data_IF_723457709344
#
_entry.id   IF_723457709344
#
_cell.length_a   1.000
_cell.length_b   1.000
_cell.length_c   1.000
_cell.angle_alpha   90.00
_cell.angle_beta   90.00
_cell.angle_gamma   90.00
#
_symmetry.space_group_name_H-M   'P 1'
#
loop_
_entity.id
_entity.type
_entity.pdbx_description
1 polymer ?
#
# COMPACT_ATOMS: atom_id res chain seq x y z
N UNK A 1 35.65 20.93 16.55
CA UNK A 1 34.23 19.62 16.75
C UNK A 1 32.54 20.66 16.55
N UNK A 2 32.10 20.19 15.95
CA UNK A 2 31.01 20.97 15.51
C UNK A 2 29.76 19.90 15.44
N UNK A 3 28.31 20.17 16.41
CA UNK A 3 27.56 18.74 16.12
C UNK A 3 26.64 19.52 14.79
N UNK A 4 26.96 17.99 13.92
CA UNK A 4 25.91 18.72 13.21
C UNK A 4 24.93 17.63 13.58
N UNK A 5 23.74 18.79 13.34
CA UNK A 5 22.46 18.74 13.70
C UNK A 5 22.12 17.19 12.87
N UNK A 6 21.52 16.19 13.35
CA UNK A 6 21.13 15.14 12.46
C UNK A 6 19.62 16.18 12.39
N UNK A 7 19.26 16.65 11.21
CA UNK A 7 18.10 16.47 10.40
C UNK A 7 17.75 15.03 10.56
N UNK A 8 16.59 14.76 11.57
CA UNK A 8 15.85 14.07 11.32
C UNK A 8 14.55 14.10 10.22
N UNK A 9 14.11 12.87 9.58
CA UNK A 9 12.63 13.58 8.94
C UNK A 9 12.18 14.01 9.31
N UNK A 10 12.03 15.20 9.89
CA UNK A 10 10.76 15.89 10.60
C UNK A 10 9.61 15.77 9.46
N UNK A 11 8.91 15.03 9.65
CA UNK A 11 7.57 14.56 8.98
C UNK A 11 7.19 16.15 8.69
N UNK A 12 6.59 16.65 7.49
CA UNK A 12 6.26 17.91 7.20
C UNK A 12 4.83 18.21 7.85
N UNK A 13 5.22 18.62 9.21
CA UNK A 13 3.22 18.74 9.48
C UNK A 13 2.74 19.66 8.94
N UNK A 14 2.42 20.28 7.69
CA UNK A 14 1.64 21.26 6.81
C UNK A 14 1.25 19.96 5.91
N UNK A 15 1.71 19.01 5.73
CA UNK A 15 0.89 18.34 4.57
C UNK A 15 -0.22 17.54 5.05
N UNK A 16 0.11 17.09 6.69
CA UNK A 16 -0.94 16.47 7.25
C UNK A 16 -1.96 16.90 7.89
N UNK A 17 -2.04 18.55 8.10
CA UNK A 17 -3.53 18.88 8.31
C UNK A 17 -4.51 18.86 7.96
N UNK A 18 -5.28 18.04 8.44
CA UNK A 18 -6.76 17.79 8.00
C UNK A 18 -7.50 18.81 7.40
N UNK A 19 -7.09 18.94 6.55
CA UNK A 19 -8.49 20.00 5.69
C UNK A 19 -9.67 20.29 6.48
N UNK A 20 -9.98 21.03 6.56
CA UNK A 20 -11.20 21.55 7.53
C UNK A 20 -12.30 20.76 7.21
N UNK A 21 -13.13 19.48 7.76
CA UNK A 21 -13.99 18.51 7.51
C UNK A 21 -15.29 19.47 6.50
N UNK A 22 -15.74 18.89 5.05
CA UNK A 22 -16.94 19.36 5.25
C UNK A 22 -18.07 19.05 5.72
N UNK A 23 -19.08 19.32 6.08
CA UNK A 23 -20.32 18.74 6.48
C UNK A 23 -21.05 17.15 5.59
N UNK A 24 -21.18 16.69 6.33
CA UNK A 24 -21.33 15.02 6.46
C UNK A 24 -22.58 14.89 5.60
N UNK A 25 -23.42 15.67 5.19
CA UNK A 25 -24.59 15.75 4.10
C UNK A 25 -24.38 16.18 2.55
N UNK A 26 -23.34 16.54 2.62
CA UNK A 26 -22.62 17.15 0.82
C UNK A 26 -21.91 16.34 0.37
N UNK A 27 -22.74 15.35 -0.53
CA UNK A 27 -21.65 14.13 -0.97
C UNK A 27 -20.67 14.94 -2.18
N UNK A 28 -20.97 16.18 -2.56
CA UNK A 28 -20.39 16.57 -3.89
C UNK A 28 -18.80 17.42 -2.87
N UNK A 29 -19.44 18.16 -1.65
CA UNK A 29 -17.76 18.23 -0.90
C UNK A 29 -17.08 17.03 -0.56
N UNK A 30 -17.95 16.15 0.37
CA UNK A 30 -17.08 14.60 0.59
C UNK A 30 -16.19 14.23 -0.20
N UNK A 31 -17.29 14.23 -1.43
CA UNK A 31 -15.40 14.04 -2.94
C UNK A 31 -15.04 14.78 -2.97
N UNK A 32 -14.77 15.97 -3.11
CA UNK A 32 -13.38 17.17 -3.19
C UNK A 32 -12.73 16.85 -2.48
N UNK A 33 -13.44 16.68 -1.36
CA UNK A 33 -12.40 16.47 0.06
C UNK A 33 -11.27 15.21 -0.49
N UNK A 34 -12.45 14.38 -0.33
CA UNK A 34 -10.99 12.84 -1.09
C UNK A 34 -10.27 13.00 -2.03
N UNK A 35 -10.66 13.96 -3.12
CA UNK A 35 -9.61 14.62 -4.09
C UNK A 35 -8.73 15.52 -3.42
N UNK A 36 -8.62 15.89 -2.78
CA UNK A 36 -7.91 16.91 -2.28
C UNK A 36 -6.83 16.72 -1.42
N UNK A 37 -7.51 15.38 -0.41
CA UNK A 37 -6.12 14.65 0.13
C UNK A 37 -5.53 13.66 -0.96
N UNK A 38 -5.99 13.38 -2.31
CA UNK A 38 -5.38 12.38 -2.69
C UNK A 38 -3.88 13.08 -3.26
N UNK A 39 -4.70 14.92 -3.68
CA UNK A 39 -3.25 15.73 -4.53
C UNK A 39 -2.46 15.75 -3.65
N UNK A 40 -2.60 16.05 -2.38
CA UNK A 40 -1.41 16.64 -1.06
C UNK A 40 -0.42 15.42 -0.90
N UNK A 41 -1.30 14.48 -1.05
CA UNK A 41 -0.41 13.22 -0.50
C UNK A 41 0.76 12.26 -1.00
N UNK A 42 0.65 12.44 -2.49
CA UNK A 42 2.08 11.67 -3.27
C UNK A 42 1.83 11.46 -4.69
N UNK A 43 3.27 11.91 -5.02
CA UNK A 43 3.38 12.02 -6.87
C UNK A 43 3.04 10.72 -7.49
N UNK A 44 3.03 9.57 -6.34
CA UNK A 44 2.86 8.10 -6.79
C UNK A 44 1.09 8.45 -7.78
N UNK A 45 0.12 8.43 -7.00
CA UNK A 45 -1.12 8.84 -7.04
C UNK A 45 -1.70 9.27 -7.95
N UNK A 46 -0.86 10.60 -8.64
CA UNK A 46 -1.26 11.31 -9.43
C UNK A 46 -0.88 10.55 -11.24
N UNK A 47 0.61 10.01 -10.79
CA UNK A 47 0.42 8.58 -11.90
C UNK A 47 -0.48 7.62 -12.04
N UNK A 48 -0.67 7.00 -10.89
CA UNK A 48 -1.56 5.95 -11.13
C UNK A 48 -3.37 6.24 -10.90
N UNK A 49 -3.44 7.39 -11.28
CA UNK A 49 -5.03 8.28 -11.26
C UNK A 49 -5.04 8.31 -12.98
N UNK A 50 -3.96 8.50 -13.54
CA UNK A 50 -3.60 9.01 -15.08
C UNK A 50 -3.75 7.33 -15.83
N UNK A 51 -3.12 6.47 -15.37
CA UNK A 51 -3.45 4.76 -15.62
C UNK A 51 -4.70 4.25 -15.87
N UNK A 52 -5.94 4.44 -15.03
CA UNK A 52 -6.84 3.55 -14.22
C UNK A 52 -8.11 4.90 -15.40
N UNK A 53 -9.11 4.75 -16.27
CA UNK A 53 -10.39 5.49 -16.94
C UNK A 53 -10.57 6.69 -15.59
N UNK A 54 -11.18 7.46 -16.64
CA UNK A 54 -12.00 8.92 -15.82
C UNK A 54 -12.58 8.42 -14.91
N UNK A 55 -13.85 7.64 -15.26
CA UNK A 55 -15.08 6.79 -13.91
C UNK A 55 -14.42 6.12 -13.07
N UNK A 56 -13.03 5.87 -12.98
CA UNK A 56 -12.40 5.20 -11.64
C UNK A 56 -11.68 6.11 -10.66
N UNK A 57 -11.22 7.20 -11.05
CA UNK A 57 -10.45 8.05 -10.27
C UNK A 57 -11.32 8.71 -9.25
N UNK A 58 -12.53 8.80 -8.74
CA UNK A 58 -13.06 9.41 -8.54
C UNK A 58 -13.31 8.41 -6.61
N UNK A 59 -13.74 6.90 -7.47
CA UNK A 59 -13.47 6.03 -6.42
C UNK A 59 -12.42 5.32 -5.52
N UNK A 60 -11.44 5.84 -6.40
CA UNK A 60 -9.75 5.43 -6.26
C UNK A 60 -9.58 6.62 -5.10
N UNK A 61 -10.00 7.89 -5.19
CA UNK A 61 -9.46 9.12 -4.38
C UNK A 61 -10.60 8.53 -3.38
N UNK A 62 -11.75 8.29 -2.91
CA UNK A 62 -12.35 7.91 -2.12
C UNK A 62 -11.85 6.61 -0.78
N UNK A 63 -11.51 5.87 -1.73
CA UNK A 63 -11.05 4.84 -1.18
C UNK A 63 -9.55 5.09 -0.52
N UNK A 64 -8.74 5.70 -1.45
CA UNK A 64 -7.38 6.41 -1.03
C UNK A 64 -7.62 7.18 0.39
N UNK A 65 -8.63 7.71 0.92
CA UNK A 65 -8.37 8.78 1.44
C UNK A 65 -9.13 7.67 2.68
N UNK A 66 -10.15 6.97 2.29
CA UNK A 66 -10.36 6.08 3.48
C UNK A 66 -8.97 5.57 4.34
N UNK A 67 -8.60 4.74 3.33
CA UNK A 67 -6.86 4.25 4.14
C UNK A 67 -5.81 5.32 4.76
N UNK A 68 -5.72 6.20 3.84
CA UNK A 68 -4.90 7.59 4.39
C UNK A 68 -5.67 7.72 6.05
N UNK A 69 -6.78 8.42 6.23
CA UNK A 69 -7.65 8.56 7.23
C UNK A 69 -7.51 7.27 8.16
N UNK A 70 -7.40 6.35 8.23
CA UNK A 70 -7.31 5.24 8.86
C UNK A 70 -5.71 5.01 9.59
N UNK A 71 -4.97 5.29 8.83
CA UNK A 71 -3.61 5.30 8.92
C UNK A 71 -2.96 6.53 10.38
N UNK A 72 -3.80 8.05 9.73
CA UNK A 72 -3.73 9.19 10.29
C UNK A 72 -4.38 8.77 12.14
N UNK A 73 -5.42 7.94 11.94
CA UNK A 73 -5.85 7.79 13.06
C UNK A 73 -5.38 7.41 14.28
N UNK A 74 -4.30 6.18 13.78
CA UNK A 74 -3.00 5.65 14.51
C UNK A 74 -2.30 6.49 14.74
N UNK A 75 -1.65 7.18 13.68
CA UNK A 75 -0.32 7.86 13.85
C UNK A 75 -0.34 9.40 14.71
N UNK A 76 -1.84 9.74 14.86
CA UNK A 76 -2.00 11.18 15.50
C UNK A 76 -2.47 10.71 17.46
N UNK A 77 -2.84 9.74 17.48
CA UNK A 77 -3.60 9.49 18.91
C UNK A 77 -2.15 9.79 19.74
N UNK A 78 -2.89 10.06 20.59
CA UNK A 78 -1.71 10.78 21.94
C UNK A 78 -1.52 9.28 23.20
N UNK A 79 -2.27 8.50 22.92
CA UNK A 79 -2.73 7.43 23.84
C UNK A 79 -2.55 5.94 23.28
N UNK A 80 -2.37 4.87 23.59
CA UNK A 80 -3.43 3.49 23.50
C UNK A 80 -4.27 3.57 22.97
N UNK A 81 -5.58 4.43 24.54
CA UNK A 81 -6.83 4.34 24.70
C UNK A 81 -7.57 4.76 23.67
N UNK A 82 -6.57 6.29 22.87
CA UNK A 82 -7.38 6.79 22.18
C UNK A 82 -7.04 6.25 20.75
N UNK A 83 -6.14 5.23 20.24
CA UNK A 83 -6.34 5.23 19.23
C UNK A 83 -7.17 4.05 19.73
N UNK A 84 -7.55 2.91 20.65
CA UNK A 84 -8.16 1.84 20.28
C UNK A 84 -9.87 2.68 20.61
N UNK A 85 -9.85 3.55 20.98
CA UNK A 85 -11.79 4.24 20.54
C UNK A 85 -11.92 4.83 19.23
N UNK A 86 -10.64 5.49 19.07
CA UNK A 86 -10.81 6.10 17.24
C UNK A 86 -11.29 5.20 16.53
N UNK A 87 -9.85 3.89 16.88
CA UNK A 87 -10.69 2.56 15.72
C UNK A 87 -11.74 1.92 16.00
N UNK A 88 -12.48 1.85 17.43
CA UNK A 88 -13.44 1.33 17.35
C UNK A 88 -14.58 1.89 16.74
N UNK A 89 -14.70 3.47 16.87
CA UNK A 89 -15.68 4.32 16.32
C UNK A 89 -15.61 4.24 14.57
N UNK A 90 -14.52 4.49 14.29
CA UNK A 90 -14.27 4.56 12.79
C UNK A 90 -15.09 2.63 12.24
N UNK A 91 -14.31 2.10 12.55
CA UNK A 91 -15.07 0.64 11.99
C UNK A 91 -16.57 0.86 12.67
N UNK A 92 -17.26 1.50 13.53
CA UNK A 92 -18.47 1.53 13.58
C UNK A 92 -19.13 1.90 12.41
N UNK A 93 -18.81 3.67 11.69
CA UNK A 93 -18.27 4.40 11.01
C UNK A 93 -18.28 3.57 9.52
N UNK A 94 -17.83 2.40 9.37
CA UNK A 94 -17.43 1.50 8.44
C UNK A 94 -18.77 0.91 8.26
N UNK A 95 -18.64 0.47 9.23
CA UNK A 95 -20.69 -0.95 9.17
C UNK A 95 -21.03 0.27 8.79
N UNK A 96 -21.56 1.79 8.90
CA UNK A 96 -22.44 2.49 8.91
C UNK A 96 -22.63 2.57 7.51
N UNK A 97 -21.69 3.28 6.70
CA UNK A 97 -21.13 3.24 5.77
C UNK A 97 -21.68 2.29 4.28
N UNK A 98 -21.61 0.99 5.04
CA UNK A 98 -21.94 0.00 4.15
C UNK A 98 -23.82 -0.65 4.54
N UNK A 99 -24.45 -0.20 5.66
CA UNK A 99 -25.38 -0.17 5.82
C UNK A 99 -25.98 1.09 5.26
N UNK A 100 -25.32 2.03 4.68
CA UNK A 100 -25.95 3.37 3.95
C UNK A 100 -26.68 4.38 5.32
N UNK A 101 -25.71 4.57 6.33
CA UNK A 101 -25.93 5.74 6.99
C UNK A 101 -24.32 6.06 7.72
N UNK A 102 -24.24 6.91 6.29
CA UNK A 102 -22.46 7.30 6.38
C UNK A 102 -22.47 8.35 7.52
N UNK A 103 -22.00 9.01 8.90
CA UNK A 103 -22.11 10.21 9.63
C UNK A 103 -20.26 10.59 9.07
N UNK A 104 -19.25 10.17 9.11
CA UNK A 104 -18.10 11.04 8.34
C UNK A 104 -18.04 10.73 6.98
N UNK A 105 -17.76 12.49 6.81
CA UNK A 105 -17.46 12.87 5.27
C UNK A 105 -16.86 11.78 4.20
N UNK A 106 -15.32 11.33 4.42
CA UNK A 106 -14.61 10.09 3.99
C UNK A 106 -15.65 8.68 3.61
N UNK A 107 -16.85 8.49 4.43
CA UNK A 107 -17.70 7.63 4.70
C UNK A 107 -19.02 8.03 3.80
N UNK A 108 -18.86 9.15 3.48
CA UNK A 108 -20.19 9.80 2.61
C UNK A 108 -19.99 9.66 1.44
N UNK A 109 -18.36 10.24 0.92
CA UNK A 109 -17.85 9.93 -0.55
C UNK A 109 -17.52 8.22 -0.77
N UNK A 110 -17.21 7.27 0.13
CA UNK A 110 -17.03 6.34 0.16
C UNK A 110 -18.81 5.34 -0.16
N UNK A 111 -19.24 5.83 0.68
CA UNK A 111 -20.72 4.74 0.81
C UNK A 111 -21.23 4.82 -1.01
N UNK A 112 -20.86 6.21 -1.89
CA UNK A 112 -21.28 5.95 -3.19
C UNK A 112 -20.15 4.82 -4.19
N UNK A 113 -19.29 4.68 -3.73
CA UNK A 113 -18.71 3.93 -4.43
C UNK A 113 -18.48 2.60 -4.39
N UNK A 114 -19.05 2.10 -2.55
CA UNK A 114 -19.10 1.11 -2.19
C UNK A 114 -20.23 0.42 -2.91
N UNK A 115 -21.38 1.14 -3.39
CA UNK A 115 -22.74 0.92 -3.74
C UNK A 115 -23.10 0.53 -5.49
N UNK A 116 -22.11 1.43 -6.12
CA UNK A 116 -22.12 1.60 -7.36
C UNK A 116 -21.32 0.44 -7.89
N UNK A 117 -19.74 -0.12 -6.95
CA UNK A 117 -19.09 -0.74 -7.42
C UNK A 117 -19.53 -2.53 -6.95
N UNK A 118 -20.70 -2.28 -5.76
CA UNK A 118 -21.04 -3.24 -4.72
C UNK A 118 -19.71 -4.00 -4.18
N UNK A 119 -19.33 -3.05 -3.73
CA UNK A 119 -18.15 -3.75 -2.95
C UNK A 119 -18.41 -3.97 -2.00
N UNK A 120 -17.78 -5.40 -1.27
CA UNK A 120 -18.14 -5.95 0.44
C UNK A 120 -16.83 -5.37 1.28
N UNK A 121 -17.44 -5.31 2.63
CA UNK A 121 -17.05 -4.99 3.51
C UNK A 121 -15.19 -5.00 4.10
N UNK A 122 -15.22 -6.75 4.09
CA UNK A 122 -14.30 -7.45 4.39
C UNK A 122 -12.80 -6.72 3.94
N UNK A 123 -12.26 -6.14 2.87
CA UNK A 123 -11.19 -5.71 2.19
C UNK A 123 -10.56 -4.12 3.57
N UNK A 124 -12.03 -3.65 3.41
CA UNK A 124 -11.72 -2.76 4.45
C UNK A 124 -11.80 -2.96 5.95
N UNK A 125 -12.55 -3.78 6.15
CA UNK A 125 -11.74 -4.03 7.25
C UNK A 125 -10.68 -4.94 8.13
N UNK A 126 -10.41 -5.62 7.05
CA UNK A 126 -9.17 -6.40 6.35
C UNK A 126 -8.02 -5.20 7.17
N UNK A 127 -7.72 -4.09 6.63
CA UNK A 127 -7.29 -2.99 6.51
C UNK A 127 -7.07 -2.49 7.98
N UNK A 128 -8.25 -2.14 8.38
CA UNK A 128 -8.00 -1.61 9.65
C UNK A 128 -7.30 -2.59 10.85
N UNK A 129 -7.49 -4.06 10.49
CA UNK A 129 -7.27 -4.89 11.32
C UNK A 129 -5.59 -4.84 11.29
N UNK A 130 -5.23 -4.76 10.07
CA UNK A 130 -3.61 -4.04 9.83
C UNK A 130 -3.10 -3.17 10.70
N UNK A 131 -3.84 -1.98 10.64
CA UNK A 131 -3.50 -0.93 11.40
C UNK A 131 -3.50 -1.09 12.98
N UNK A 132 -4.20 -1.89 13.22
CA UNK A 132 -4.19 -2.08 14.69
C UNK A 132 -3.19 -3.16 15.53
N UNK A 133 -2.96 -4.42 14.47
CA UNK A 133 -1.62 -5.10 14.67
C UNK A 133 -0.81 -4.32 14.27
N UNK A 134 -0.03 -3.38 13.46
CA UNK A 134 0.65 -2.49 13.51
C UNK A 134 0.65 -2.08 15.11
N UNK A 135 -0.09 -1.14 15.24
CA UNK A 135 -0.12 -0.41 16.92
C UNK A 135 0.03 -1.47 18.16
N UNK A 136 -0.31 -2.26 17.85
CA UNK A 136 0.12 -3.19 19.33
C UNK A 136 1.29 -3.40 19.58
N UNK A 137 1.63 -3.52 18.14
CA UNK A 137 3.79 -4.15 18.47
C UNK A 137 4.42 -2.33 18.82
N UNK A 138 3.74 -1.58 18.65
CA UNK A 138 4.52 -0.12 18.49
C UNK A 138 4.53 0.11 20.05
N UNK A 139 3.22 -0.33 20.98
CA UNK A 139 2.92 0.10 22.31
C UNK A 139 3.07 -1.43 23.07
N UNK A 140 3.75 -2.16 23.19
CA UNK A 140 4.09 -3.40 23.80
C UNK A 140 5.65 -3.35 23.65
N UNK A 141 6.15 -2.03 23.40
CA UNK A 141 7.57 -2.15 23.05
C UNK A 141 8.53 -3.36 22.67
N UNK A 142 7.56 -4.45 21.84
CA UNK A 142 7.51 -6.00 21.33
C UNK A 142 7.72 -5.53 19.57
N UNK A 143 9.06 -5.73 19.11
CA UNK A 143 8.90 -5.03 17.74
C UNK A 143 7.92 -6.40 16.28
N UNK A 144 7.26 -5.72 16.02
CA UNK A 144 6.48 -6.63 14.94
C UNK A 144 7.39 -7.69 14.48
N UNK A 145 6.93 -9.25 14.81
CA UNK A 145 7.68 -10.40 14.59
C UNK A 145 6.75 -11.42 14.16
N UNK A 146 6.94 -11.79 12.70
CA UNK A 146 6.18 -12.91 11.89
C UNK A 146 7.53 -14.22 11.97
N UNK A 147 6.84 -15.07 12.64
CA UNK A 147 7.95 -16.72 12.92
C UNK A 147 8.09 -17.12 11.54
N UNK A 148 7.33 -17.05 10.69
CA UNK A 148 7.63 -17.81 9.57
C UNK A 148 7.11 -16.78 8.04
N UNK A 149 7.04 -17.37 6.95
CA UNK A 149 6.69 -16.14 5.64
C UNK A 149 5.02 -16.82 5.44
N UNK A 150 4.51 -17.62 6.22
CA UNK A 150 3.24 -17.96 6.17
C UNK A 150 2.76 -16.87 7.17
N UNK A 151 3.27 -16.57 8.24
CA UNK A 151 2.50 -15.64 9.51
C UNK A 151 2.74 -14.09 8.49
N UNK A 152 3.55 -13.59 7.98
CA UNK A 152 4.02 -12.48 7.37
C UNK A 152 2.83 -12.39 5.87
N UNK A 153 2.84 -13.33 5.26
CA UNK A 153 1.85 -13.24 4.36
C UNK A 153 0.13 -12.96 4.94
N UNK A 154 0.06 -13.95 5.93
CA UNK A 154 -0.86 -13.54 7.17
C UNK A 154 -1.57 -11.78 7.32
N UNK A 155 -0.53 -11.05 7.27
CA UNK A 155 -0.51 -10.07 7.52
C UNK A 155 -0.26 -8.82 6.42
N UNK A 156 0.41 -9.55 5.56
CA UNK A 156 0.30 -8.92 4.11
C UNK A 156 -1.18 -8.88 3.44
N UNK A 157 -2.01 -10.12 3.69
CA UNK A 157 -3.88 -10.31 3.31
C UNK A 157 -4.33 -9.46 4.01
N UNK A 158 -3.93 -9.19 5.15
CA UNK A 158 -4.51 -7.41 5.77
C UNK A 158 -4.33 -6.48 5.60
N UNK A 159 -2.97 -6.05 5.16
CA UNK A 159 -1.88 -4.88 4.96
C UNK A 159 -2.09 -4.30 3.29
N UNK A 160 -2.15 -5.25 2.57
CA UNK A 160 -1.49 -4.89 1.06
C UNK A 160 -2.90 -5.26 0.03
N UNK A 161 -3.21 -6.59 0.36
CA UNK A 161 -3.62 -7.80 -0.68
C UNK A 161 -5.56 -6.90 -0.47
N UNK A 162 -5.77 -6.32 -0.04
CA UNK A 162 -7.03 -5.40 0.39
C UNK A 162 -7.20 -4.45 -1.17
N UNK A 163 -6.00 -4.16 -1.06
CA UNK A 163 -5.92 -3.01 -1.98
C UNK A 163 -6.01 -3.54 -3.37
N UNK A 164 -5.58 -4.56 -3.69
CA UNK A 164 -5.22 -4.97 -5.09
C UNK A 164 -7.30 -5.37 -5.37
N UNK A 165 -7.11 -6.22 -4.47
CA UNK A 165 -9.13 -6.73 -4.25
C UNK A 165 -10.04 -5.35 -4.53
N UNK A 166 -9.79 -4.23 -4.14
CA UNK A 166 -10.84 -2.88 -4.18
C UNK A 166 -10.72 -2.80 -5.50
N UNK A 167 -9.62 -2.43 -6.36
CA UNK A 167 -9.22 -1.92 -7.00
C UNK A 167 -9.48 -2.88 -8.72
N UNK A 168 -9.34 -4.30 -8.09
CA UNK A 168 -10.16 -4.85 -9.34
C UNK A 168 -12.12 -5.18 -9.25
N UNK A 169 -12.36 -5.20 -7.78
CA UNK A 169 -13.88 -5.08 -7.80
C UNK A 169 -14.36 -3.27 -8.40
N UNK A 170 -13.83 -2.73 -8.34
CA UNK A 170 -14.20 -1.08 -8.83
C UNK A 170 -14.24 -1.11 -9.92
N UNK A 171 -13.71 -2.10 -10.99
CA UNK A 171 -13.91 -2.40 -11.91
C UNK A 171 -14.55 -4.35 -13.01
N UNK A 172 -15.65 -4.22 -11.95
CA UNK A 172 -16.24 -5.59 -11.56
C UNK A 172 -15.66 -6.52 -12.03
N UNK A 173 -14.57 -6.64 -11.81
CA UNK A 173 -13.74 -8.35 -11.62
C UNK A 173 -13.72 -8.86 -10.28
N UNK A 174 -14.34 -10.47 -10.20
CA UNK A 174 -14.60 -11.00 -9.07
C UNK A 174 -14.40 -11.98 -9.15
N UNK A 175 -13.32 -12.41 -10.39
CA UNK A 175 -12.71 -14.16 -10.65
C UNK A 175 -11.58 -13.89 -9.52
N UNK A 176 -12.49 -15.47 -8.54
CA UNK A 176 -10.96 -15.97 -7.25
C UNK A 176 -10.13 -15.94 -8.04
N UNK A 177 -9.51 -16.52 -9.19
CA UNK A 177 -8.17 -16.66 -9.41
C UNK A 177 -7.65 -15.42 -9.90
N UNK A 178 -8.35 -14.57 -10.95
CA UNK A 178 -7.70 -13.26 -10.69
C UNK A 178 -7.22 -12.26 -9.52
N UNK A 179 -8.16 -12.36 -8.45
CA UNK A 179 -7.63 -12.04 -7.23
C UNK A 179 -6.90 -12.96 -6.72
N UNK A 180 -6.45 -13.90 -6.46
CA UNK A 180 -5.49 -14.47 -6.20
C UNK A 180 -3.73 -13.96 -6.53
N UNK A 181 -3.61 -13.92 -7.82
CA UNK A 181 -3.01 -12.85 -8.91
C UNK A 181 -2.31 -11.58 -8.21
N UNK A 182 -3.59 -11.19 -8.21
CA UNK A 182 -3.71 -9.44 -7.44
C UNK A 182 -3.29 -9.57 -5.87
N UNK A 183 -3.25 -10.83 -5.42
CA UNK A 183 -2.79 -10.56 -3.77
C UNK A 183 -1.24 -11.26 -3.89
N UNK A 184 -1.14 -11.91 -4.31
CA UNK A 184 0.46 -12.43 -5.36
C UNK A 184 1.17 -10.94 -5.42
N UNK A 185 0.62 -9.59 -6.28
CA UNK A 185 1.36 -8.90 -6.64
C UNK A 185 1.58 -8.09 -5.65
N UNK A 186 0.60 -7.72 -4.79
CA UNK A 186 0.32 -6.84 -3.49
C UNK A 186 1.43 -7.32 -2.82
N UNK A 187 1.30 -8.52 -2.00
CA UNK A 187 1.43 -9.43 -1.29
C UNK A 187 3.48 -8.88 -1.23
N UNK A 188 3.90 -9.27 -3.25
CA UNK A 188 5.43 -8.92 -3.26
C UNK A 188 5.95 -7.43 -3.45
N UNK A 189 5.04 -6.41 -3.49
CA UNK A 189 5.20 -5.12 -3.42
C UNK A 189 5.62 -4.66 -1.93
N UNK A 190 4.57 -5.37 -1.25
CA UNK A 190 4.81 -4.95 0.41
C UNK A 190 5.86 -5.60 1.16
N UNK A 191 6.10 -7.01 0.52
CA UNK A 191 7.56 -7.73 0.67
C UNK A 191 8.77 -6.53 0.45
N UNK A 192 9.25 -6.40 -1.21
CA UNK A 192 9.49 -5.36 -1.15
C UNK A 192 10.35 -3.68 -0.78
N UNK A 193 9.08 -3.71 -0.48
CA UNK A 193 9.01 -2.29 1.03
C UNK A 193 9.40 -2.44 1.98
N UNK A 194 9.27 -3.60 2.88
CA UNK A 194 10.13 -3.95 3.99
C UNK A 194 11.75 -3.88 3.51
N UNK A 195 12.05 -4.77 2.63
CA UNK A 195 13.52 -5.02 2.37
C UNK A 195 14.05 -3.54 1.84
N UNK A 196 13.67 -2.60 1.30
CA UNK A 196 14.02 -1.49 1.23
C UNK A 196 14.27 -0.81 2.43
N UNK A 197 13.35 -0.82 3.29
CA UNK A 197 13.25 0.06 4.95
C UNK A 197 13.31 -0.57 5.74
N UNK A 198 14.27 -1.68 5.97
CA UNK A 198 14.55 -2.57 7.12
C UNK A 198 15.40 -1.51 8.36
N UNK A 199 16.18 -0.54 7.77
CA UNK A 199 16.47 0.33 8.59
C UNK A 199 15.87 1.47 9.13
N UNK A 200 14.93 1.96 8.59
CA UNK A 200 13.99 2.76 8.95
C UNK A 200 12.93 2.33 9.79
N UNK A 201 12.45 0.85 9.09
CA UNK A 201 11.63 -0.41 9.99
C UNK A 201 12.01 -0.51 11.36
N UNK A 202 13.46 -0.75 11.09
CA UNK A 202 14.39 -0.67 12.79
C UNK A 202 14.04 0.21 13.72
N UNK A 203 14.60 1.61 13.11
CA UNK A 203 14.47 2.56 13.86
C UNK A 203 13.20 2.97 14.26
N UNK A 204 11.64 2.58 13.88
CA UNK A 204 10.74 2.40 14.45
C UNK A 204 10.28 1.53 15.20
N UNK A 205 10.97 0.63 15.46
CA UNK A 205 11.14 -0.16 16.52
C UNK A 205 10.53 -1.62 15.86
N UNK A 206 10.55 -1.86 14.73
CA UNK A 206 9.36 -3.06 13.62
C UNK A 206 11.19 -3.79 13.43
N UNK A 207 9.92 -5.19 13.13
CA UNK A 207 11.07 -6.05 12.29
C UNK A 207 10.65 -7.11 11.09
N UNK A 208 10.35 -6.77 10.15
CA UNK A 208 8.87 -7.51 9.12
C UNK A 208 9.99 -8.96 8.91
N UNK A 209 11.30 -8.57 9.02
CA UNK A 209 11.90 -10.04 8.67
C UNK A 209 11.64 -11.73 9.38
N UNK A 210 11.40 -12.25 8.85
CA UNK A 210 10.81 -13.80 9.04
C UNK A 210 11.92 -14.57 10.29
N UNK A 211 11.60 -14.76 11.27
CA UNK A 211 12.58 -15.28 12.81
C UNK A 211 12.99 -16.33 12.03
N UNK A 212 12.43 -17.31 11.53
CA UNK A 212 12.86 -18.73 11.44
C UNK A 212 14.26 -18.34 9.33
N UNK A 213 14.39 -17.23 9.23
CA UNK A 213 14.70 -16.91 8.35
C UNK A 213 15.63 -16.27 9.15
N UNK A 214 15.83 -15.26 9.82
CA UNK A 214 17.10 -14.69 10.68
C UNK A 214 17.50 -15.91 11.07
N UNK A 215 17.02 -16.96 11.78
CA UNK A 215 17.79 -18.33 12.41
C UNK A 215 18.36 -19.19 11.30
N UNK A 216 18.29 -19.47 10.49
CA UNK A 216 18.84 -19.96 9.41
C UNK A 216 20.15 -19.03 8.78
N UNK A 217 20.21 -18.06 8.58
CA UNK A 217 21.44 -17.09 7.92
C UNK A 217 22.08 -16.41 9.41
N UNK A 218 21.93 -17.15 10.51
CA UNK A 218 22.46 -16.59 11.85
C UNK A 218 22.48 -15.07 11.82
N UNK A 219 21.52 -14.22 11.72
CA UNK A 219 20.79 -12.84 11.64
C UNK A 219 20.39 -12.64 13.20
N UNK A 220 20.72 -12.00 14.21
CA UNK A 220 20.03 -11.15 15.10
C UNK A 220 19.62 -10.10 14.91
N UNK A 221 18.53 -10.29 15.57
CA UNK A 221 18.10 -8.40 15.48
C UNK A 221 19.23 -7.12 16.13
N UNK A 222 19.70 -7.60 17.39
CA UNK A 222 21.53 -6.59 17.17
C UNK A 222 21.89 -6.03 15.97
N UNK A 223 21.98 -6.87 14.50
CA UNK A 223 22.84 -6.64 13.76
C UNK A 223 21.94 -5.57 12.62
N UNK A 224 20.80 -5.84 13.30
CA UNK A 224 19.86 -5.12 12.07
C UNK A 224 20.38 -3.08 12.92
N UNK A 225 20.58 -3.21 14.10
CA UNK A 225 21.35 -1.73 14.63
C UNK A 225 23.03 -1.23 13.83
N UNK A 226 23.49 -2.01 13.17
CA UNK A 226 24.75 -1.44 12.22
C UNK A 226 24.50 -0.81 11.41
N UNK A 227 25.77 0.12 10.95
CA UNK A 227 25.56 0.97 10.35
C UNK A 227 25.16 0.49 8.84
N UNK A 228 26.22 -1.05 8.50
CA UNK A 228 26.25 -1.59 7.11
C UNK A 228 25.43 -3.09 7.33
N UNK A 229 25.34 -3.43 6.60
CA UNK A 229 24.62 -4.96 6.58
C UNK A 229 26.06 -5.58 6.10
N UNK A 230 25.94 -6.37 7.35
CA UNK A 230 27.38 -7.82 7.38
C UNK A 230 26.63 -9.28 6.04
N UNK A 231 27.99 -9.42 6.31
CA UNK A 231 27.43 -11.02 4.87
C UNK A 231 26.18 -11.45 5.40
N UNK A 232 26.21 -11.86 6.63
CA UNK A 232 24.70 -12.90 6.67
C UNK A 232 23.57 -11.97 6.46
N UNK A 233 23.22 -11.16 6.97
CA UNK A 233 21.98 -10.01 6.21
C UNK A 233 22.00 -9.97 4.85
N UNK A 234 22.76 -9.80 3.89
CA UNK A 234 22.94 -9.87 2.62
C UNK A 234 22.51 -10.69 1.76
N UNK A 235 23.29 -12.15 2.27
CA UNK A 235 22.85 -13.55 1.76
C UNK A 235 21.03 -13.28 2.73
N UNK A 236 20.31 -13.41 3.51
CA UNK A 236 19.28 -13.19 4.19
C UNK A 236 18.38 -12.20 3.32
N UNK A 237 18.71 -10.68 3.00
CA UNK A 237 17.54 -9.69 2.34
C UNK A 237 18.17 -10.37 0.52
N UNK A 238 18.96 -11.31 0.09
CA UNK A 238 18.42 -12.04 -1.20
C UNK A 238 17.65 -12.78 -1.22
N UNK A 239 17.23 -13.93 -0.28
CA UNK A 239 16.96 -14.47 -0.56
C UNK A 239 15.42 -14.04 -0.20
N UNK A 240 14.97 -13.07 0.68
CA UNK A 240 13.74 -12.50 1.14
C UNK A 240 13.53 -11.46 -0.52
N UNK A 241 14.20 -10.65 -1.21
CA UNK A 241 13.90 -10.57 -2.41
C UNK A 241 13.91 -11.35 -3.58
N UNK A 242 14.31 -12.67 -3.31
CA UNK A 242 13.59 -13.32 -4.01
C UNK A 242 12.60 -14.03 -4.40
N UNK A 243 12.03 -14.32 -2.81
CA UNK A 243 10.52 -14.62 -2.33
C UNK A 243 9.81 -13.48 -3.18
N UNK A 244 9.93 -12.58 -2.95
CA UNK A 244 9.38 -11.08 -3.41
C UNK A 244 9.22 -11.01 -4.81
N UNK A 245 10.22 -11.84 -5.55
CA UNK A 245 9.92 -11.74 -7.17
C UNK A 245 9.08 -13.23 -7.26
N UNK A 246 9.27 -14.18 -6.68
CA UNK A 246 8.47 -15.64 -6.91
C UNK A 246 6.43 -14.82 -6.80
N UNK A 247 6.66 -13.80 -6.14
CA UNK A 247 4.96 -13.34 -5.66
C UNK A 247 4.92 -12.61 -7.24
N UNK A 248 5.87 -11.84 -7.56
CA UNK A 248 5.81 -11.07 -9.19
C UNK A 248 5.10 -11.89 -9.74
N UNK A 249 6.29 -13.42 -10.20
CA UNK A 249 6.26 -14.19 -11.19
C UNK A 249 4.89 -14.90 -11.05
N UNK A 250 4.14 -15.49 -9.75
CA UNK A 250 2.98 -15.88 -9.48
C UNK A 250 2.11 -14.60 -10.25
N UNK A 251 2.50 -13.54 -9.66
CA UNK A 251 1.17 -12.42 -10.03
C UNK A 251 0.84 -11.89 -11.68
N UNK A 252 1.71 -12.22 -12.50
CA UNK A 252 2.58 -11.61 -13.70
C UNK A 252 1.29 -11.94 -14.44
N UNK A 253 0.56 -12.89 -14.71
CA UNK A 253 -0.32 -13.31 -15.81
C UNK A 253 -1.33 -12.34 -15.62
N UNK A 254 -2.01 -11.97 -14.67
CA UNK A 254 -2.72 -10.82 -14.43
C UNK A 254 -2.77 -9.38 -15.13
N UNK A 255 -1.27 -9.13 -15.62
CA UNK A 255 -1.97 -8.23 -16.80
C UNK A 255 -2.19 -8.34 -18.29
N UNK A 256 -2.45 -9.37 -18.74
CA UNK A 256 -3.25 -9.77 -19.46
C UNK A 256 -4.73 -10.07 -19.37
N UNK A 257 -4.65 -10.47 -18.24
CA UNK A 257 -6.01 -11.67 -17.79
C UNK A 257 -6.51 -10.77 -17.10
N UNK A 258 -6.67 -9.34 -16.48
CA UNK A 258 -7.28 -8.32 -16.03
C UNK A 258 -8.40 -7.34 -16.77
N UNK A 259 -9.49 -6.93 -16.51
CA UNK A 259 -9.70 -5.99 -17.10
C UNK A 259 -8.90 -4.84 -18.10
N UNK A 260 -9.20 -4.63 -19.30
CA UNK A 260 -8.10 -4.19 -20.28
C UNK A 260 -7.74 -2.48 -19.45
N UNK A 261 -9.04 -1.96 -18.86
CA UNK A 261 -9.10 -0.44 -18.01
C UNK A 261 -7.65 -0.77 -17.06
N UNK A 262 -7.70 -1.91 -16.38
CA UNK A 262 -6.44 -1.80 -15.09
C UNK A 262 -5.02 -2.37 -15.95
N UNK A 263 -5.24 -3.12 -17.11
CA UNK A 263 -3.68 -3.42 -17.40
C UNK A 263 -2.51 -2.75 -17.26
N UNK A 264 -2.10 -1.60 -17.73
CA UNK A 264 -1.54 -0.37 -17.43
C UNK A 264 -1.28 -0.15 -16.05
N UNK A 265 -2.06 -0.18 -14.63
CA UNK A 265 -1.80 0.06 -14.42
C UNK A 265 -0.99 -1.03 -13.41
N UNK A 266 -1.67 -2.14 -13.26
CA UNK A 266 -0.99 -3.43 -12.75
C UNK A 266 -0.03 -3.96 -13.54
N UNK A 267 0.35 -4.02 -14.82
CA UNK A 267 1.64 -3.85 -15.08
C UNK A 267 2.43 -2.67 -14.52
N UNK A 268 2.22 -1.49 -14.23
CA UNK A 268 3.24 -0.30 -14.12
C UNK A 268 3.71 -0.80 -12.26
N UNK A 269 3.03 -1.13 -11.63
CA UNK A 269 3.00 -1.94 -10.09
C UNK A 269 4.29 -2.94 -10.69
N UNK A 270 3.73 -3.91 -10.97
CA UNK A 270 4.78 -5.02 -11.04
C UNK A 270 6.12 -4.81 -11.45
N UNK A 271 6.08 -3.86 -12.76
CA UNK A 271 7.41 -3.53 -13.07
C UNK A 271 8.16 -2.56 -12.01
N UNK A 272 7.54 -1.84 -11.12
CA UNK A 272 7.84 -0.67 -10.24
C UNK A 272 8.54 -2.04 -9.06
N UNK A 273 7.86 -2.45 -8.68
CA UNK A 273 7.68 -3.46 -7.88
C UNK A 273 9.29 -4.65 -7.98
N UNK A 274 9.15 -5.06 -8.95
CA UNK A 274 10.59 -5.71 -9.54
C UNK A 274 11.70 -4.33 -9.57
N UNK A 275 11.84 -3.20 -9.97
CA UNK A 275 12.47 -2.77 -10.27
C UNK A 275 13.08 -1.84 -8.92
N UNK A 276 12.35 -2.11 -8.06
CA UNK A 276 12.95 -1.75 -6.49
C UNK A 276 13.52 -3.07 -6.01
N UNK A 277 13.56 -4.29 -6.28
CA UNK A 277 14.28 -5.27 -5.96
C UNK A 277 15.59 -5.48 -6.69
N UNK A 278 15.13 -4.95 -8.17
CA UNK A 278 16.97 -4.63 -8.72
C UNK A 278 17.27 -3.71 -7.96
N UNK A 279 17.01 -2.37 -7.20
CA UNK A 279 17.45 -1.25 -6.64
C UNK A 279 17.99 -1.84 -5.33
N UNK A 280 17.11 -2.57 -5.00
CA UNK A 280 18.42 -3.55 -3.48
C UNK A 280 19.40 -4.34 -3.64
N UNK A 281 19.23 -5.39 -4.55
CA UNK A 281 20.51 -6.14 -5.40
C UNK A 281 21.70 -5.34 -5.92
N UNK A 282 21.52 -3.98 -6.85
CA UNK A 282 22.32 -3.03 -7.06
C UNK A 282 22.80 -2.08 -5.87
N UNK A 283 22.81 -2.24 -4.85
CA UNK A 283 23.55 -1.40 -3.10
C UNK A 283 23.82 -2.94 -2.68
N UNK A 284 24.12 -3.90 -2.91
CA UNK A 284 24.60 -5.15 -2.55
C UNK A 284 24.14 -5.66 -1.29
N UNK A 285 22.44 -5.37 -1.56
CA UNK A 285 21.37 -5.60 -0.66
C UNK A 285 21.87 -4.94 0.76
N UNK A 286 22.69 -3.84 0.93
CA UNK A 286 23.45 -3.02 1.81
C UNK A 286 21.96 -1.96 2.36
N UNK A 287 20.65 -2.08 3.06
CA UNK A 287 20.00 -1.56 3.26
C UNK A 287 19.74 -1.00 4.49
N UNK A 288 20.72 -1.14 5.35
CA UNK A 288 21.09 -0.53 6.67
C UNK A 288 21.58 0.80 6.24
N UNK A 289 22.26 0.65 5.09
CA UNK A 289 23.63 2.25 4.69
C UNK A 289 22.79 2.70 3.45
N UNK A 290 22.00 2.46 2.93
CA UNK A 290 21.88 2.98 1.63
C UNK A 290 20.14 2.56 1.90
N UNK A 291 19.05 3.58 1.46
CA UNK A 291 17.50 3.42 1.44
C UNK A 291 18.01 3.73 -0.51
N UNK A 292 17.55 2.29 -1.03
CA UNK A 292 17.52 2.73 -2.71
C UNK A 292 15.88 3.22 -3.07
N UNK A 293 16.10 3.77 -4.05
CA UNK A 293 15.22 4.75 -4.71
C UNK A 293 15.17 4.60 -6.09
N UNK A 294 14.09 4.41 -6.85
CA UNK A 294 13.70 4.73 -7.94
C UNK A 294 14.49 6.04 -8.84
N UNK A 295 15.86 5.86 -9.53
CA UNK A 295 16.07 6.61 -10.13
C UNK A 295 15.06 7.73 -11.30
N UNK A 296 15.13 8.66 -11.24
CA UNK A 296 14.00 9.51 -12.33
C UNK A 296 14.00 8.76 -13.37
N UNK A 297 15.16 8.28 -14.02
CA UNK A 297 15.45 7.89 -15.39
C UNK A 297 14.47 6.70 -15.45
N UNK A 298 14.91 5.89 -14.39
CA UNK A 298 13.79 4.25 -13.96
C UNK A 298 12.22 4.72 -14.39
N UNK A 299 11.88 5.96 -13.22
CA UNK A 299 10.73 6.46 -13.60
C UNK A 299 10.01 6.73 -14.09
N UNK A 300 10.62 7.86 -15.53
CA UNK A 300 10.06 7.75 -16.52
C UNK A 300 10.30 7.04 -17.75
N UNK A 301 11.30 5.70 -17.38
CA UNK A 301 11.15 4.70 -18.56
C UNK A 301 10.58 3.87 -18.30
N UNK A 302 9.41 3.47 -16.98
CA UNK A 302 8.37 2.67 -16.65
C UNK A 302 7.07 3.40 -17.69
N UNK A 303 7.15 4.94 -16.97
CA UNK A 303 5.80 5.51 -17.74
C UNK A 303 5.49 5.37 -18.94
N UNK A 304 7.02 5.94 -19.62
CA UNK A 304 6.82 5.88 -21.43
C UNK A 304 6.88 4.69 -22.05
N UNK A 305 7.66 3.36 -21.26
CA UNK A 305 6.76 1.88 -21.56
C UNK A 305 5.20 1.80 -21.17
N UNK A 306 4.51 2.44 -20.25
CA UNK A 306 3.23 2.13 -19.83
C UNK A 306 2.29 2.77 -20.94
N UNK A 307 3.01 4.29 -21.30
CA UNK A 307 2.06 5.32 -22.13
C UNK A 307 1.92 4.48 -23.88
N UNK A 308 3.36 4.24 -24.23
CA UNK A 308 3.33 3.46 -25.43
C UNK A 308 2.18 2.22 -25.26
N UNK A 309 2.05 1.18 -24.38
CA UNK A 309 1.34 0.19 -24.17
C UNK A 309 -0.08 0.63 -24.53
N UNK A 310 -0.61 1.60 -23.52
CA UNK A 310 -2.18 2.70 -23.63
C UNK A 310 -2.23 2.89 -24.86
N UNK A 311 -1.47 3.33 -25.94
CA UNK A 311 -1.64 3.57 -27.30
C UNK A 311 -1.56 2.45 -28.29
N UNK A 312 -0.93 1.39 -27.78
CA UNK A 312 -1.25 0.16 -29.30
C UNK A 312 -2.07 -1.02 -28.86
N UNK A 313 -2.63 -0.70 -27.65
CA UNK A 313 -3.92 -1.98 -27.04
C UNK A 313 -5.32 -1.01 -28.20
N UNK A 314 -6.20 -1.79 -28.64
CA UNK A 314 -6.92 -1.43 -29.48
C UNK A 314 -8.12 -1.22 -28.44
N UNK A 315 -8.74 0.01 -28.60
CA UNK A 315 -9.93 0.77 -28.09
C UNK A 315 -11.13 -0.13 -28.28
N UNK A 316 -11.11 -1.52 -27.89
CA UNK A 316 -12.73 -1.81 -27.90
C UNK A 316 -13.83 -0.93 -27.85
N UNK A 317 -14.69 -0.76 -29.21
CA UNK A 317 -15.71 0.35 -29.19
C UNK A 317 -17.12 -0.25 -28.25
N UNK A 318 -17.45 0.96 -27.82
CA UNK A 318 -18.92 0.85 -27.07
C UNK A 318 -19.50 -0.24 -27.74
N UNK A 319 -20.15 -1.02 -27.05
CA UNK A 319 -21.04 -2.31 -27.89
C UNK A 319 -22.32 -1.75 -28.09
N UNK A 320 -22.27 -1.30 -29.33
CA UNK A 320 -23.66 -1.08 -30.43
C UNK A 320 -24.67 -1.78 -29.77
N UNK A 321 -25.61 -0.80 -29.04
CA UNK A 321 -26.94 -1.69 -28.28
C UNK A 321 -27.18 -2.03 -29.88
N UNK A 322 -28.36 -3.07 -29.19
CA UNK A 322 -28.98 -3.54 -30.24
C UNK A 322 -30.63 -4.72 -29.73
N UNK A 323 -32.02 -4.68 -29.95
CA UNK A 323 -32.42 -4.16 -29.78
C UNK A 323 -33.95 -4.18 -28.52
#
# INVERSE_FOLDING_TARGET
MSPRKERSAQRDPTAWQLAALPAADDVAAAEAFCRDVVSRHYENFTVVSRLVPPRLRQHLANVYAFARWSDDLVDEAASPAEVACGLADWRQGLADCFAGRPGHPVYVALAGTVRQAGLTIEPFADLLDAFEEDRAFDEAGVAVRYEDRSALVGYCHRSADPVGRIVLALDGCRDPRLVAMSDSICTGLQLVNFWQDVRRDRLAGRVYLPRDAMKRHGVTEPLLDALRAGPALRELLREQVAWARECFDAGAPLVGLAPPSLRPAIALFLAGGRAVGDAIERVGYDTLAYRPTLGKWTKLRLAAWVWWTLQTTPRSAPGGGRP
#
